data_IF_737274673919
#
_entry.id   IF_737274673919
#
_cell.length_a   1.000
_cell.length_b   1.000
_cell.length_c   1.000
_cell.angle_alpha   90.00
_cell.angle_beta   90.00
_cell.angle_gamma   90.00
#
_symmetry.space_group_name_H-M   'P 1'
#
loop_
_entity.id
_entity.type
_entity.pdbx_description
1 polymer ?
#
# COMPACT_ATOMS: atom_id res chain seq x y z
N UNK A 1 -5.42 13.62 -75.90
CA UNK A 1 -4.45 13.32 -74.36
C UNK A 1 -4.74 14.15 -73.39
N UNK A 2 -5.04 15.61 -73.80
CA UNK A 2 -5.48 16.58 -72.81
C UNK A 2 -6.48 16.14 -71.78
N UNK A 3 -7.16 15.46 -72.52
CA UNK A 3 -8.84 15.20 -71.72
C UNK A 3 -8.50 14.18 -70.35
N UNK A 4 -7.50 13.41 -71.02
CA UNK A 4 -6.43 12.21 -69.15
C UNK A 4 -5.94 13.23 -68.19
N UNK A 5 -4.98 14.38 -69.24
CA UNK A 5 -4.08 14.94 -68.19
C UNK A 5 -4.98 15.97 -67.08
N UNK A 6 -6.28 16.09 -67.50
CA UNK A 6 -7.38 16.84 -66.40
C UNK A 6 -8.12 16.20 -65.46
N UNK A 7 -8.48 14.70 -66.28
CA UNK A 7 -8.96 14.04 -64.60
C UNK A 7 -7.70 13.30 -63.95
N UNK A 8 -6.08 13.40 -64.64
CA UNK A 8 -5.19 12.83 -63.48
C UNK A 8 -5.10 14.01 -62.33
N UNK A 9 -5.00 15.33 -62.86
CA UNK A 9 -5.11 16.29 -62.05
C UNK A 9 -5.97 16.52 -61.07
N UNK A 10 -7.38 16.25 -61.30
CA UNK A 10 -8.13 16.51 -60.90
C UNK A 10 -8.66 15.37 -59.71
N UNK A 11 -8.41 14.38 -59.79
CA UNK A 11 -7.89 13.33 -58.93
C UNK A 11 -6.72 13.42 -58.11
N UNK A 12 -5.69 13.80 -58.37
CA UNK A 12 -4.51 14.15 -57.23
C UNK A 12 -4.67 15.19 -56.50
N UNK A 13 -5.75 15.99 -56.82
CA UNK A 13 -6.44 17.17 -56.18
C UNK A 13 -6.86 16.47 -54.89
N UNK A 14 -8.49 15.50 -55.30
CA UNK A 14 -9.06 14.58 -54.57
C UNK A 14 -8.64 14.18 -53.35
N UNK A 15 -6.99 13.80 -53.08
CA UNK A 15 -6.64 13.16 -52.38
C UNK A 15 -5.71 13.56 -51.23
N UNK A 16 -5.53 15.09 -51.47
CA UNK A 16 -4.77 16.30 -50.77
C UNK A 16 -5.72 16.39 -49.61
N UNK A 17 -5.71 16.19 -48.72
CA UNK A 17 -6.48 16.50 -47.28
C UNK A 17 -5.91 17.56 -46.59
N UNK A 18 -5.91 18.68 -46.77
CA UNK A 18 -5.69 19.58 -46.33
C UNK A 18 -5.48 20.01 -44.76
N UNK A 19 -4.55 19.08 -44.22
CA UNK A 19 -4.39 19.36 -43.22
C UNK A 19 -3.90 21.34 -42.44
N UNK A 20 -5.37 21.88 -42.08
CA UNK A 20 -4.83 22.73 -41.63
C UNK A 20 -4.94 22.95 -39.90
N UNK A 21 -4.01 23.57 -39.60
CA UNK A 21 -3.22 23.59 -38.55
C UNK A 21 -4.20 24.79 -37.54
N UNK A 22 -4.73 23.63 -36.56
CA UNK A 22 -5.81 24.01 -35.55
C UNK A 22 -4.67 24.52 -34.40
N UNK A 23 -5.52 25.06 -33.45
CA UNK A 23 -5.00 25.52 -32.18
C UNK A 23 -4.92 24.83 -31.52
N UNK A 24 -4.02 24.37 -30.03
CA UNK A 24 -4.35 24.17 -29.06
C UNK A 24 -4.06 24.36 -28.17
N UNK A 25 -4.45 24.73 -27.01
CA UNK A 25 -4.22 24.98 -25.52
C UNK A 25 -4.62 24.29 -24.31
N UNK A 26 -3.65 24.08 -23.44
CA UNK A 26 -3.74 23.09 -22.43
C UNK A 26 -3.29 24.44 -21.28
N UNK A 27 -4.21 23.79 -20.08
CA UNK A 27 -4.08 24.96 -18.94
C UNK A 27 -3.83 23.92 -17.97
N UNK A 28 -2.71 23.66 -16.85
CA UNK A 28 -3.10 23.13 -16.25
C UNK A 28 -2.65 24.29 -14.48
N UNK A 29 -2.88 23.55 -13.10
CA UNK A 29 -3.24 24.01 -12.09
C UNK A 29 -2.06 24.00 -11.57
N UNK A 30 -0.83 22.84 -11.82
CA UNK A 30 0.73 23.02 -11.43
C UNK A 30 1.92 23.98 -12.13
N UNK A 31 2.59 24.82 -11.32
CA UNK A 31 3.58 25.50 -11.53
C UNK A 31 4.63 24.38 -12.24
N UNK A 32 4.89 23.09 -11.79
CA UNK A 32 5.78 22.58 -12.67
C UNK A 32 5.50 21.57 -13.24
N UNK A 33 4.00 20.96 -14.24
CA UNK A 33 3.60 20.05 -14.88
C UNK A 33 4.58 20.12 -15.94
N UNK A 34 5.33 19.43 -16.92
CA UNK A 34 5.35 18.86 -18.52
C UNK A 34 3.97 18.61 -18.89
N UNK A 35 3.73 19.09 -19.89
CA UNK A 35 2.58 19.08 -21.02
C UNK A 35 3.82 18.21 -22.15
N UNK A 36 3.03 17.19 -22.63
CA UNK A 36 3.32 16.12 -23.91
C UNK A 36 2.36 15.76 -24.60
N UNK A 37 2.78 16.01 -25.67
CA UNK A 37 2.07 15.32 -27.12
C UNK A 37 2.87 14.01 -27.72
N UNK A 38 1.85 12.77 -28.02
CA UNK A 38 2.61 11.51 -28.25
C UNK A 38 4.35 11.62 -27.88
N UNK A 39 3.81 11.56 -26.49
CA UNK A 39 5.36 11.79 -25.72
C UNK A 39 6.63 13.04 -25.62
N UNK A 40 6.13 13.71 -26.92
CA UNK A 40 6.97 14.77 -27.51
C UNK A 40 6.82 16.21 -26.76
N UNK A 41 7.68 16.72 -25.86
CA UNK A 41 7.58 18.22 -24.61
C UNK A 41 7.11 19.29 -25.66
N UNK A 42 5.87 19.71 -25.19
CA UNK A 42 5.18 20.81 -26.16
C UNK A 42 5.43 22.09 -24.89
N UNK A 43 5.66 21.59 -23.44
CA UNK A 43 5.41 23.48 -22.97
C UNK A 43 5.32 22.65 -21.22
N UNK A 44 5.43 23.99 -20.03
CA UNK A 44 5.13 23.56 -18.87
C UNK A 44 4.29 24.60 -18.37
N UNK A 45 3.59 23.94 -17.56
CA UNK A 45 2.21 24.23 -17.01
C UNK A 45 1.50 24.97 -17.79
N UNK A 46 1.71 25.72 -18.68
CA UNK A 46 0.22 26.61 -19.37
C UNK A 46 1.25 26.47 -21.04
N UNK A 47 0.48 26.10 -21.69
CA UNK A 47 0.84 25.74 -23.31
C UNK A 47 -0.63 26.53 -23.85
N UNK A 48 -0.28 27.49 -24.81
CA UNK A 48 -1.27 28.18 -25.39
C UNK A 48 -1.11 28.71 -26.83
N UNK A 49 -1.97 28.58 -27.72
CA UNK A 49 -2.08 29.05 -29.27
C UNK A 49 -0.59 28.05 -30.12
N UNK A 50 -0.65 26.64 -29.39
CA UNK A 50 -0.09 25.45 -30.09
C UNK A 50 -0.43 24.89 -31.43
N UNK A 51 -0.08 25.33 -32.44
CA UNK A 51 -0.34 25.15 -33.78
C UNK A 51 0.08 23.55 -34.09
N UNK A 52 -1.18 22.82 -34.82
CA UNK A 52 -1.51 21.63 -34.46
C UNK A 52 -1.90 21.11 -35.85
N UNK A 53 -1.52 19.78 -36.66
CA UNK A 53 -2.28 19.64 -37.34
C UNK A 53 -3.68 18.43 -37.10
N UNK A 54 -4.82 18.28 -37.80
CA UNK A 54 -5.65 17.58 -37.53
C UNK A 54 -5.39 16.56 -37.22
N UNK A 55 -5.75 15.37 -36.27
CA UNK A 55 -5.51 14.38 -36.61
C UNK A 55 -5.84 13.79 -34.58
N UNK A 56 -5.90 12.70 -34.47
CA UNK A 56 -5.91 12.04 -33.07
C UNK A 56 -4.36 11.95 -32.14
N UNK A 57 -4.11 12.26 -31.12
CA UNK A 57 -3.46 12.42 -30.42
C UNK A 57 -2.99 12.22 -28.71
N UNK A 58 -1.90 11.96 -28.49
CA UNK A 58 -2.41 11.63 -26.96
C UNK A 58 -1.81 12.55 -26.08
N UNK A 59 -2.72 13.05 -25.59
CA UNK A 59 -1.84 14.25 -24.34
C UNK A 59 -1.66 13.79 -23.49
N UNK A 60 -0.55 14.15 -22.74
CA UNK A 60 0.19 13.55 -21.31
C UNK A 60 0.50 14.95 -20.42
N UNK A 61 -0.07 14.69 -19.25
CA UNK A 61 0.52 15.87 -18.55
C UNK A 61 1.11 15.40 -17.27
N UNK A 62 2.53 15.45 -16.55
CA UNK A 62 3.30 14.75 -16.21
C UNK A 62 4.06 15.83 -14.73
N UNK A 63 3.95 15.58 -13.50
CA UNK A 63 4.02 16.62 -12.72
C UNK A 63 5.25 15.77 -11.51
N UNK A 64 6.37 16.16 -11.48
CA UNK A 64 7.50 15.54 -10.43
C UNK A 64 7.62 14.08 -11.01
N UNK A 65 7.51 13.74 -12.38
CA UNK A 65 7.80 12.48 -12.92
C UNK A 65 6.54 11.52 -13.38
N UNK A 66 5.54 11.95 -12.30
CA UNK A 66 4.30 10.99 -12.16
C UNK A 66 3.27 11.57 -13.18
N UNK A 67 2.64 10.45 -14.38
CA UNK A 67 1.32 11.06 -15.02
C UNK A 67 0.60 11.20 -14.54
N UNK A 68 -0.23 13.07 -14.09
CA UNK A 68 -1.40 13.06 -13.59
C UNK A 68 -2.54 13.23 -14.69
N UNK A 69 -2.55 12.88 -15.91
CA UNK A 69 -3.52 13.58 -17.03
C UNK A 69 -3.02 12.93 -18.36
N UNK A 70 -3.92 11.62 -18.20
CA UNK A 70 -3.88 10.91 -20.12
C UNK A 70 -5.21 10.96 -21.04
N UNK A 71 -5.13 11.85 -22.21
CA UNK A 71 -6.07 11.37 -22.87
C UNK A 71 -5.86 11.21 -24.03
N UNK A 72 -6.50 10.59 -25.23
CA UNK A 72 -6.58 10.46 -26.27
C UNK A 72 -7.82 11.77 -27.01
N UNK A 73 -7.13 12.87 -27.74
CA UNK A 73 -7.71 13.80 -27.79
C UNK A 73 -7.69 14.20 -29.63
N UNK A 74 -9.09 14.40 -29.53
CA UNK A 74 -9.04 14.54 -31.43
C UNK A 74 -9.57 15.84 -32.09
N UNK A 75 -8.48 16.53 -32.52
CA UNK A 75 -8.33 17.75 -33.52
C UNK A 75 -8.95 18.18 -34.60
N UNK A 76 -9.99 18.38 -35.27
CA UNK A 76 -11.01 18.24 -36.19
C UNK A 76 -10.92 19.48 -36.59
N UNK A 77 -11.12 19.62 -37.79
CA UNK A 77 -11.33 20.83 -38.77
C UNK A 77 -12.89 21.80 -38.23
N UNK A 78 -14.08 21.39 -37.46
CA UNK A 78 -14.84 21.72 -36.70
C UNK A 78 -14.67 22.65 -35.75
N UNK A 79 -13.50 22.77 -35.14
CA UNK A 79 -13.07 23.21 -33.88
C UNK A 79 -11.53 23.97 -34.47
N UNK A 80 -11.78 25.90 -34.40
CA UNK A 80 -10.53 26.35 -34.79
C UNK A 80 -9.80 26.32 -33.25
N UNK A 81 -10.10 25.77 -32.32
CA UNK A 81 -9.22 26.16 -30.90
C UNK A 81 -10.07 25.11 -29.88
N UNK A 82 -8.81 24.05 -29.67
CA UNK A 82 -9.42 22.80 -28.58
C UNK A 82 -8.45 23.51 -27.27
N UNK A 83 -9.24 23.91 -26.01
CA UNK A 83 -8.86 23.97 -25.03
C UNK A 83 -9.16 22.50 -23.85
N UNK A 84 -8.08 22.09 -23.30
CA UNK A 84 -7.94 21.59 -22.57
C UNK A 84 -7.54 22.19 -20.80
N UNK A 85 -8.46 22.24 -19.61
CA UNK A 85 -7.86 22.55 -19.07
C UNK A 85 -8.18 21.19 -17.68
N UNK A 86 -6.68 21.10 -17.42
CA UNK A 86 -6.23 19.98 -16.36
C UNK A 86 -6.08 20.76 -14.79
N UNK A 87 -7.43 20.11 -14.35
CA UNK A 87 -7.00 20.32 -13.08
C UNK A 87 -6.20 19.17 -12.02
N UNK A 88 -5.50 19.55 -11.74
CA UNK A 88 -5.22 18.88 -10.57
C UNK A 88 -5.95 18.49 -9.32
N UNK A 89 -6.89 17.62 -9.69
CA UNK A 89 -7.89 16.92 -8.13
C UNK A 89 -6.28 16.29 -7.72
N UNK A 90 -5.91 16.78 -6.27
CA UNK A 90 -4.92 16.15 -5.44
C UNK A 90 -5.87 14.52 -5.24
N UNK A 91 -6.14 13.79 -6.15
CA UNK A 91 -6.37 12.45 -6.34
C UNK A 91 -4.95 11.93 -5.65
N UNK A 92 -4.76 11.89 -4.45
CA UNK A 92 -3.86 10.98 -3.64
C UNK A 92 -4.73 9.92 -4.55
N UNK A 93 -3.70 9.23 -5.55
CA UNK A 93 -3.56 7.65 -6.11
C UNK A 93 -5.04 6.96 -5.89
N UNK A 94 -6.19 7.47 -7.14
CA UNK A 94 -6.67 6.68 -7.58
C UNK A 94 -5.91 5.55 -8.85
N UNK A 95 -5.25 4.88 -8.08
CA UNK A 95 -4.47 3.50 -8.81
C UNK A 95 -6.28 2.61 -9.05
N UNK A 96 -6.40 2.79 -10.35
CA UNK A 96 -7.39 1.90 -10.67
C UNK A 96 -7.32 0.30 -10.13
N UNK A 97 -7.94 -0.28 -8.95
CA UNK A 97 -7.63 -1.89 -7.96
C UNK A 97 -8.15 -2.45 -8.96
N UNK A 98 -7.59 -2.93 -9.68
CA UNK A 98 -7.84 -4.33 -10.51
C UNK A 98 -7.91 -5.41 -9.55
N UNK A 99 -8.92 -5.50 -8.95
CA UNK A 99 -9.22 -6.50 -7.66
C UNK A 99 -8.70 -7.88 -8.13
N UNK A 100 -8.80 -8.56 -9.24
CA UNK A 100 -7.73 -9.96 -9.25
C UNK A 100 -6.81 -9.64 -8.99
N UNK A 101 -5.70 -8.88 -9.96
CA UNK A 101 -4.47 -8.98 -9.44
C UNK A 101 -4.46 -8.95 -8.44
N UNK A 102 -4.89 -7.93 -7.32
CA UNK A 102 -4.82 -8.37 -5.75
C UNK A 102 -4.99 -9.25 -4.85
N UNK A 103 -6.05 -10.24 -5.59
CA UNK A 103 -6.58 -11.28 -5.27
C UNK A 103 -5.26 -12.76 -5.41
N UNK A 104 -5.09 -12.44 -6.68
CA UNK A 104 -3.78 -13.38 -7.33
C UNK A 104 -2.42 -13.03 -6.77
N UNK A 105 -2.41 -11.77 -5.90
CA UNK A 105 -1.23 -11.79 -5.15
C UNK A 105 -1.08 -12.27 -3.52
N UNK A 106 -2.48 -11.86 -3.42
CA UNK A 106 -2.98 -12.26 -2.09
C UNK A 106 -2.60 -14.11 -1.75
N UNK A 107 -3.28 -14.51 -2.85
CA UNK A 107 -3.29 -16.01 -2.67
C UNK A 107 -1.84 -16.65 -3.25
N UNK A 108 -1.18 -15.74 -3.96
CA UNK A 108 0.42 -16.06 -4.20
C UNK A 108 1.23 -15.83 -3.02
N UNK A 109 0.99 -14.72 -2.15
CA UNK A 109 1.20 -14.21 -0.71
C UNK A 109 1.24 -15.40 0.33
N UNK A 110 -0.29 -15.93 0.67
CA UNK A 110 -0.67 -16.64 1.41
C UNK A 110 -0.01 -18.24 1.24
N UNK A 111 -0.10 -18.56 -0.07
CA UNK A 111 0.84 -19.97 -0.35
C UNK A 111 2.19 -20.06 -0.50
N UNK A 112 3.12 -18.91 -0.15
CA UNK A 112 4.32 -18.58 0.09
C UNK A 112 4.62 -18.16 1.49
N UNK A 113 3.38 -18.45 2.55
CA UNK A 113 2.99 -18.15 4.01
C UNK A 113 3.27 -19.84 4.39
N UNK A 114 4.45 -20.23 4.88
CA UNK A 114 4.56 -21.30 5.57
C UNK A 114 3.78 -21.14 7.22
N UNK A 115 3.56 -22.06 7.89
CA UNK A 115 2.27 -22.62 8.50
C UNK A 115 3.02 -22.09 10.04
N UNK A 116 4.61 -22.08 9.84
CA UNK A 116 5.32 -21.57 11.27
C UNK A 116 5.68 -20.30 11.57
N UNK A 117 5.52 -19.37 12.57
CA UNK A 117 5.95 -18.00 12.22
C UNK A 117 6.27 -18.14 13.58
N UNK A 118 7.70 -16.91 13.64
CA UNK A 118 8.27 -16.28 14.99
C UNK A 118 8.22 -15.14 15.39
N UNK A 119 8.27 -14.69 15.84
CA UNK A 119 8.02 -12.94 16.11
C UNK A 119 8.29 -11.95 17.28
N UNK A 120 7.77 -10.93 17.59
CA UNK A 120 7.89 -10.51 18.77
C UNK A 120 6.65 -9.63 18.83
N UNK A 121 6.15 -10.23 20.07
CA UNK A 121 4.98 -9.21 20.98
C UNK A 121 5.34 -8.49 21.82
N UNK A 122 4.86 -6.87 21.31
CA UNK A 122 4.94 -6.15 22.15
C UNK A 122 3.84 -5.28 22.91
N UNK A 123 3.71 -5.55 24.53
CA UNK A 123 2.61 -4.82 24.94
C UNK A 123 3.01 -4.95 26.65
N UNK A 124 1.99 -4.89 27.57
CA UNK A 124 2.31 -4.85 28.86
C UNK A 124 2.95 -6.26 29.53
N UNK A 125 2.66 -7.03 28.69
CA UNK A 125 3.70 -8.23 28.86
C UNK A 125 3.98 -9.22 27.15
N UNK A 126 5.63 -7.80 27.08
CA UNK A 126 5.72 -8.41 26.08
C UNK A 126 6.93 -10.06 25.74
N UNK A 127 7.33 -10.43 24.78
CA UNK A 127 8.14 -11.55 24.50
C UNK A 127 8.29 -12.14 23.13
N UNK A 128 8.57 -12.92 22.88
CA UNK A 128 8.64 -13.85 21.56
C UNK A 128 7.29 -14.50 21.64
N UNK A 129 6.93 -14.37 20.09
CA UNK A 129 5.78 -14.95 19.78
C UNK A 129 5.88 -15.90 18.67
N UNK A 130 5.39 -17.13 19.03
CA UNK A 130 5.79 -18.59 18.35
C UNK A 130 3.58 -18.39 17.58
N UNK A 131 3.91 -18.85 16.37
CA UNK A 131 2.37 -19.47 15.63
C UNK A 131 2.51 -20.00 15.30
N UNK A 132 1.50 -21.26 15.19
CA UNK A 132 0.87 -22.38 14.48
C UNK A 132 -0.43 -22.16 13.22
N UNK A 133 -0.03 -22.03 12.02
CA UNK A 133 -1.67 -21.78 11.17
C UNK A 133 -2.52 -23.31 11.19
N UNK A 134 -3.18 -23.80 11.22
CA UNK A 134 -3.77 -25.01 11.34
C UNK A 134 -5.44 -25.01 10.76
N UNK A 135 -5.69 -24.25 9.50
CA UNK A 135 -6.76 -24.18 8.94
C UNK A 135 -7.91 -24.66 9.45
N UNK A 136 -9.34 -23.60 10.44
CA UNK A 136 -9.27 -22.71 10.45
C UNK A 136 -8.54 -22.04 10.84
N UNK A 137 -7.69 -21.87 12.26
CA UNK A 137 -7.51 -22.37 13.63
C UNK A 137 -5.68 -21.85 13.65
N UNK A 138 -5.33 -20.81 14.15
CA UNK A 138 -3.88 -20.52 14.44
C UNK A 138 -3.51 -20.38 16.44
N UNK A 139 -2.87 -21.46 16.16
CA UNK A 139 -2.43 -21.33 17.46
C UNK A 139 -0.68 -20.55 17.37
N UNK A 140 -0.93 -19.98 19.00
CA UNK A 140 0.15 -18.84 19.35
C UNK A 140 0.25 -19.21 20.79
N UNK A 141 1.93 -18.84 20.74
CA UNK A 141 2.12 -18.97 21.90
C UNK A 141 3.16 -17.42 22.18
N UNK A 142 2.90 -17.23 23.53
CA UNK A 142 3.32 -15.55 23.83
C UNK A 142 4.78 -16.04 24.81
N UNK A 143 6.12 -16.04 24.86
CA UNK A 143 6.66 -17.06 25.52
C UNK A 143 7.84 -15.71 26.15
N UNK A 144 8.23 -15.43 27.71
CA UNK A 144 9.22 -14.17 27.47
C UNK A 144 9.91 -14.57 29.02
N UNK A 145 11.57 -15.27 29.41
CA UNK A 145 11.64 -15.59 30.37
C UNK A 145 12.85 -15.34 30.58
N UNK A 146 13.14 -14.46 32.09
CA UNK A 146 14.47 -13.85 32.63
C UNK A 146 15.04 -14.33 33.81
N UNK A 147 16.35 -14.73 34.37
CA UNK A 147 16.40 -14.82 35.20
C UNK A 147 17.82 -14.01 35.87
N UNK A 148 18.09 -13.65 36.91
CA UNK A 148 19.20 -12.76 37.64
C UNK A 148 19.48 -13.21 38.97
N UNK A 149 20.18 -12.92 39.41
CA UNK A 149 20.38 -12.52 41.26
C UNK A 149 19.25 -12.16 41.96
N UNK A 150 18.73 -10.97 41.11
CA UNK A 150 17.49 -10.03 41.76
C UNK A 150 16.14 -10.17 41.39
N UNK A 151 15.98 -10.85 40.09
CA UNK A 151 14.55 -10.60 39.80
C UNK A 151 14.19 -12.20 38.82
N UNK A 152 13.15 -12.36 38.91
CA UNK A 152 12.82 -13.73 38.22
C UNK A 152 11.68 -13.65 37.29
N UNK A 153 11.61 -13.61 36.01
CA UNK A 153 10.57 -13.00 35.17
C UNK A 153 9.80 -14.20 34.24
N UNK A 154 8.78 -14.67 34.27
CA UNK A 154 8.33 -15.64 33.73
C UNK A 154 7.12 -15.59 32.48
N UNK A 155 6.92 -14.95 31.65
CA UNK A 155 5.29 -14.99 31.00
C UNK A 155 5.18 -16.28 29.37
N UNK A 156 4.32 -16.66 30.42
CA UNK A 156 3.86 -17.99 28.73
C UNK A 156 2.39 -18.09 28.58
N UNK A 157 2.22 -18.04 27.39
CA UNK A 157 0.44 -18.08 27.66
C UNK A 157 0.18 -18.92 25.96
N UNK A 158 -0.75 -19.42 25.95
CA UNK A 158 -1.45 -19.92 24.62
C UNK A 158 -2.92 -19.01 24.23
N UNK A 159 -2.93 -18.95 23.03
CA UNK A 159 -4.08 -18.08 21.94
C UNK A 159 -4.54 -18.93 21.33
N UNK A 160 -5.44 -18.87 20.85
CA UNK A 160 -6.44 -19.26 19.82
C UNK A 160 -7.00 -18.25 19.16
N UNK A 161 -6.51 -18.30 18.13
CA UNK A 161 -6.79 -16.92 16.88
C UNK A 161 -7.80 -17.46 15.60
N UNK A 162 -8.55 -17.19 15.49
CA UNK A 162 -9.51 -17.05 13.89
C UNK A 162 -9.18 -16.09 12.70
N UNK A 163 -8.62 -15.92 11.88
CA UNK A 163 -8.81 -14.92 11.00
C UNK A 163 -10.32 -14.55 9.87
N UNK A 164 -10.48 -13.65 9.93
CA UNK A 164 -11.51 -13.89 9.10
C UNK A 164 -11.71 -13.50 7.90
N UNK A 165 -12.53 -14.46 6.90
CA UNK A 165 -12.42 -14.86 5.66
C UNK A 165 -12.33 -13.52 4.33
N UNK A 166 -11.85 -13.99 3.51
CA UNK A 166 -11.95 -12.59 2.38
C UNK A 166 -11.54 -11.01 2.44
N UNK A 167 -10.16 -11.36 3.52
CA UNK A 167 -9.70 -9.81 3.58
C UNK A 167 -8.43 -9.45 3.15
N UNK A 168 -8.57 -8.71 1.83
CA UNK A 168 -8.03 -7.97 0.91
C UNK A 168 -8.04 -6.85 0.92
N UNK A 169 -7.23 -5.75 1.44
CA UNK A 169 -7.36 -3.88 1.25
C UNK A 169 -6.75 -3.09 0.28
N UNK A 170 -6.92 -2.08 -0.29
CA UNK A 170 -6.23 -1.89 -1.72
C UNK A 170 -4.78 -1.59 -1.25
N UNK A 171 -3.87 -1.68 -0.41
CA UNK A 171 -2.64 -1.44 -0.50
C UNK A 171 -2.09 -2.41 0.42
N UNK A 172 -2.48 -3.26 0.82
CA UNK A 172 -1.93 -4.49 2.04
C UNK A 172 -2.34 -5.79 2.15
N UNK A 173 -1.64 -7.32 2.56
CA UNK A 173 -2.15 -8.27 2.67
C UNK A 173 -3.19 -8.03 4.61
N UNK A 174 -4.13 -7.63 4.16
CA UNK A 174 -4.73 -6.49 5.67
C UNK A 174 -5.69 -7.98 5.90
N UNK A 175 -5.43 -8.38 7.30
CA UNK A 175 -6.38 -9.63 7.88
C UNK A 175 -6.84 -9.47 9.17
N UNK A 176 -8.23 -9.25 9.70
CA UNK A 176 -8.49 -8.94 10.84
C UNK A 176 -8.73 -10.30 11.49
N UNK A 177 -8.45 -10.50 12.69
CA UNK A 177 -8.58 -11.64 13.58
C UNK A 177 -9.25 -11.39 14.50
N UNK A 178 -9.52 -12.20 15.46
CA UNK A 178 -10.28 -12.19 16.80
C UNK A 178 -9.62 -14.43 17.28
N UNK A 179 -9.96 -13.87 18.49
CA UNK A 179 -9.50 -15.02 19.19
C UNK A 179 -9.86 -15.02 21.21
N UNK A 180 -9.03 -16.00 21.84
CA UNK A 180 -9.31 -16.28 23.14
C UNK A 180 -7.87 -16.51 23.67
N UNK A 181 -7.79 -16.03 24.51
CA UNK A 181 -5.69 -16.69 25.29
C UNK A 181 -5.88 -16.92 26.83
N UNK A 182 -5.28 -17.88 26.84
CA UNK A 182 -4.45 -17.18 28.55
C UNK A 182 -3.34 -17.07 28.56
N UNK A 183 -3.03 -16.40 29.28
CA UNK A 183 -1.19 -15.63 30.13
C UNK A 183 -1.50 -16.06 31.34
N UNK A 184 -0.46 -16.76 31.54
CA UNK A 184 0.72 -16.36 33.04
C UNK A 184 1.33 -16.00 33.18
N UNK A 185 1.78 -15.23 34.03
CA UNK A 185 3.14 -14.69 34.44
C UNK A 185 3.56 -14.55 35.95
N UNK A 186 4.92 -14.75 36.34
CA UNK A 186 5.34 -14.64 37.20
C UNK A 186 6.78 -13.97 37.33
N UNK A 187 6.40 -12.60 38.10
CA UNK A 187 7.37 -11.37 37.95
C UNK A 187 7.38 -11.43 39.25
N UNK A 188 8.82 -11.85 39.33
CA UNK A 188 9.79 -11.27 40.87
C UNK A 188 8.72 -12.22 42.30
N UNK A 189 8.09 -13.16 41.94
CA UNK A 189 7.14 -14.03 42.71
C UNK A 189 5.98 -13.23 43.18
N UNK A 190 5.24 -12.35 42.05
CA UNK A 190 4.28 -11.87 41.72
C UNK A 190 3.20 -12.52 40.28
N UNK A 191 2.06 -13.82 41.13
CA UNK A 191 1.82 -14.13 39.77
C UNK A 191 0.83 -13.44 39.61
N UNK A 192 0.27 -14.00 37.95
CA UNK A 192 -0.73 -13.20 37.33
C UNK A 192 -1.21 -13.95 36.04
N UNK A 193 -2.77 -14.40 36.26
CA UNK A 193 -3.02 -14.84 35.19
C UNK A 193 -4.02 -13.73 34.15
N UNK A 194 -3.66 -14.25 33.09
CA UNK A 194 -4.93 -12.97 31.94
C UNK A 194 -5.33 -13.70 31.23
N UNK A 195 -7.05 -13.83 30.93
CA UNK A 195 -7.69 -14.42 30.24
C UNK A 195 -7.89 -12.70 29.23
N UNK A 196 -7.82 -13.41 27.77
CA UNK A 196 -7.79 -12.32 26.55
C UNK A 196 -8.10 -13.01 25.53
N UNK A 197 -9.35 -11.81 25.15
CA UNK A 197 -9.76 -11.73 23.82
C UNK A 197 -9.57 -10.83 22.96
N UNK A 198 -8.47 -11.35 22.25
CA UNK A 198 -7.92 -10.64 21.16
C UNK A 198 -9.10 -10.01 19.99
N UNK A 199 -8.89 -8.74 19.59
CA UNK A 199 -9.23 -8.57 18.04
C UNK A 199 -8.38 -7.87 17.88
N UNK A 200 -8.02 -8.42 16.17
CA UNK A 200 -6.53 -7.60 15.84
C UNK A 200 -6.35 -7.56 14.55
N UNK A 201 -4.79 -7.26 13.50
CA UNK A 201 -5.29 -6.77 11.98
C UNK A 201 -3.89 -7.46 11.92
N UNK A 202 -3.42 -8.47 11.10
CA UNK A 202 -2.54 -8.90 10.47
C UNK A 202 -1.95 -8.01 9.10
N UNK A 203 -0.98 -7.32 8.93
CA UNK A 203 -0.86 -6.74 7.40
C UNK A 203 0.69 -6.71 7.04
N UNK A 204 0.79 -6.85 5.69
CA UNK A 204 2.39 -7.11 5.13
C UNK A 204 2.39 -5.85 4.04
N UNK A 205 3.71 -4.74 4.14
CA UNK A 205 3.79 -3.61 3.08
C UNK A 205 3.88 -4.26 1.87
N UNK A 206 3.81 -3.83 0.76
CA UNK A 206 4.08 -3.94 -0.45
C UNK A 206 4.90 -3.00 -1.47
N UNK A 207 5.41 -3.79 -2.06
CA UNK A 207 6.90 -2.76 -2.82
C UNK A 207 7.97 -2.16 -2.05
N UNK A 208 8.65 -1.81 -3.19
CA UNK A 208 10.09 -1.16 -2.24
C UNK A 208 9.89 0.28 -2.08
N UNK A 209 9.44 0.82 -0.84
CA UNK A 209 8.49 1.57 -0.36
C UNK A 209 9.32 3.43 -0.85
N UNK A 210 9.33 4.67 -1.09
CA UNK A 210 10.44 5.70 -1.70
C UNK A 210 11.18 5.45 -0.45
N UNK A 211 12.52 5.58 -0.86
CA UNK A 211 13.26 6.16 0.21
C UNK A 211 13.05 7.06 0.85
N UNK A 212 13.59 7.24 2.11
CA UNK A 212 13.27 7.95 3.17
C UNK A 212 13.98 8.85 3.40
N UNK A 213 14.03 10.08 3.13
CA UNK A 213 14.81 11.44 3.67
C UNK A 213 15.88 10.88 4.32
N UNK A 214 17.19 11.41 3.78
CA UNK A 214 18.70 11.20 4.81
C UNK A 214 18.51 11.67 6.02
N UNK A 215 18.07 12.18 6.63
CA UNK A 215 17.74 13.25 7.97
C UNK A 215 16.49 11.88 8.63
N UNK A 216 15.93 10.98 8.14
CA UNK A 216 15.00 10.35 8.84
C UNK A 216 15.84 9.05 9.32
N UNK A 217 16.79 8.59 8.62
CA UNK A 217 17.70 6.99 9.20
C UNK A 217 18.71 7.55 10.09
N UNK A 218 18.80 9.00 10.41
CA UNK A 218 19.54 9.49 11.86
C UNK A 218 18.70 9.27 12.81
N UNK A 219 16.98 9.78 13.21
CA UNK A 219 16.04 9.85 13.63
C UNK A 219 15.72 8.35 14.39
N UNK A 220 15.56 7.68 12.86
CA UNK A 220 14.64 6.29 13.17
C UNK A 220 15.49 5.27 13.08
N UNK A 221 16.44 5.21 13.07
CA UNK A 221 17.47 4.23 12.82
C UNK A 221 17.41 2.71 13.16
N UNK A 222 16.30 1.95 14.20
CA UNK A 222 15.64 1.01 14.57
C UNK A 222 14.02 0.72 13.50
N UNK A 223 13.56 2.02 13.14
CA UNK A 223 12.64 1.41 11.84
C UNK A 223 12.76 1.86 10.36
N UNK A 224 14.39 2.04 10.55
CA UNK A 224 14.80 2.37 9.32
C UNK A 224 15.50 0.94 9.00
N UNK A 225 15.93 0.33 10.21
CA UNK A 225 16.81 -1.33 9.91
C UNK A 225 15.36 -1.99 9.68
N UNK A 226 14.19 -1.93 10.77
CA UNK A 226 13.36 -2.77 10.46
C UNK A 226 12.44 -2.74 9.35
N UNK A 227 12.67 -1.31 8.52
CA UNK A 227 12.18 -1.20 7.52
C UNK A 227 12.71 -1.78 6.12
N UNK A 228 13.60 -1.67 6.02
CA UNK A 228 14.58 -2.78 4.77
C UNK A 228 14.83 -4.40 5.69
N UNK A 229 14.32 -4.82 6.51
CA UNK A 229 13.62 -6.26 6.67
C UNK A 229 12.86 -6.76 6.37
N UNK A 230 11.67 -5.36 6.33
CA UNK A 230 10.25 -5.61 5.57
C UNK A 230 10.37 -5.83 4.56
N UNK A 231 11.35 -5.42 3.59
CA UNK A 231 11.43 -4.82 2.19
C UNK A 231 12.19 -6.23 1.30
N UNK A 232 12.95 -6.76 2.38
CA UNK A 232 13.70 -7.72 2.12
C UNK A 232 13.17 -9.35 2.12
N UNK A 233 12.50 -9.27 2.91
CA UNK A 233 11.89 -10.85 3.27
C UNK A 233 10.73 -10.72 3.31
N UNK A 234 10.31 -11.81 2.19
CA UNK A 234 8.68 -11.90 1.75
C UNK A 234 7.65 -12.91 2.84
N UNK A 235 8.30 -13.22 3.76
CA UNK A 235 7.33 -13.97 4.79
C UNK A 235 7.34 -13.02 6.24
N UNK A 236 7.85 -12.00 6.07
CA UNK A 236 7.68 -10.61 7.67
C UNK A 236 6.14 -9.97 7.40
N UNK A 237 5.31 -10.39 8.62
CA UNK A 237 4.05 -9.80 8.23
C UNK A 237 3.90 -8.81 9.80
N UNK A 238 3.14 -7.69 9.72
CA UNK A 238 3.33 -6.94 11.08
C UNK A 238 1.80 -7.48 11.75
N UNK A 239 1.27 -6.82 13.01
CA UNK A 239 -0.01 -6.99 13.78
C UNK A 239 -0.08 -5.71 14.68
N UNK A 240 -1.17 -5.14 14.20
CA UNK A 240 -1.64 -4.47 15.63
C UNK A 240 -3.29 -5.44 16.13
N UNK A 241 -2.95 -5.09 17.87
CA UNK A 241 -4.00 -6.13 18.24
C UNK A 241 -4.12 -5.27 19.67
N UNK A 242 -5.69 -5.01 19.62
CA UNK A 242 -6.57 -4.65 20.93
C UNK A 242 -7.30 -5.83 21.50
N UNK A 243 -7.87 -5.67 22.45
CA UNK A 243 -9.31 -6.73 23.01
C UNK A 243 -9.23 -6.31 24.42
N UNK A 244 -10.02 -7.45 25.17
CA UNK A 244 -10.45 -7.31 26.52
C UNK A 244 -9.16 -8.13 27.05
N UNK A 245 -9.03 -8.01 28.40
CA UNK A 245 -7.75 -8.75 29.07
C UNK A 245 -8.83 -8.18 30.45
N UNK A 246 -8.79 -9.63 31.66
CA UNK A 246 -9.02 -10.08 32.30
C UNK A 246 -8.07 -10.64 33.48
N UNK A 247 -7.41 -9.75 34.22
CA UNK A 247 -6.25 -10.48 35.14
C UNK A 247 -6.49 -10.40 36.54
N UNK A 248 -6.36 -11.29 36.93
CA UNK A 248 -6.17 -12.11 38.09
C UNK A 248 -4.93 -12.00 39.11
N UNK A 249 -4.85 -11.50 39.72
CA UNK A 249 -2.97 -11.06 40.56
C UNK A 249 -3.24 -12.06 42.09
N UNK A 250 -2.43 -12.65 42.45
CA UNK A 250 -1.95 -12.56 43.96
C UNK A 250 -2.05 -11.68 44.78
N UNK A 251 -1.71 -10.60 43.82
CA UNK A 251 -1.85 -9.10 44.55
C UNK A 251 -3.22 -8.73 44.33
N UNK A 252 -4.03 -8.43 45.28
CA UNK A 252 -5.55 -8.27 44.64
C UNK A 252 -5.19 -6.68 43.89
N UNK A 253 -4.26 -5.75 44.49
CA UNK A 253 -5.23 -4.26 43.91
C UNK A 253 -4.10 -4.28 42.54
N UNK A 254 -3.54 -5.39 42.03
CA UNK A 254 -3.16 -5.41 40.64
C UNK A 254 -4.40 -5.87 40.01
N UNK A 255 -5.88 -6.40 40.09
CA UNK A 255 -6.74 -7.31 39.35
C UNK A 255 -6.91 -6.20 38.28
N UNK A 256 -7.03 -6.20 37.24
CA UNK A 256 -7.48 -6.03 35.74
C UNK A 256 -8.70 -5.81 35.20
N UNK A 257 -9.68 -5.30 34.66
CA UNK A 257 -10.55 -5.88 33.57
C UNK A 257 -10.66 -4.83 33.09
N UNK A 258 -10.29 -4.61 31.73
CA UNK A 258 -10.17 -3.96 30.50
C UNK A 258 -9.67 -3.96 28.95
N UNK A 259 -8.46 -3.04 28.36
CA UNK A 259 -8.35 -2.81 27.37
C UNK A 259 -7.19 -3.47 26.79
N UNK A 260 -6.80 -4.03 26.02
CA UNK A 260 -5.34 -4.41 25.63
C UNK A 260 -4.09 -3.52 24.87
N UNK A 261 -3.41 -3.11 24.42
CA UNK A 261 -3.03 -2.88 23.54
C UNK A 261 -1.63 -3.65 22.73
N UNK A 262 -1.28 -3.91 22.31
CA UNK A 262 -0.42 -4.82 21.91
C UNK A 262 0.10 -4.69 20.50
N UNK A 263 1.55 -4.61 19.67
CA UNK A 263 1.81 -4.61 18.26
C UNK A 263 3.02 -5.20 18.31
N UNK A 264 3.39 -6.21 16.56
CA UNK A 264 4.43 -6.48 16.72
C UNK A 264 4.86 -6.84 15.24
N UNK A 265 5.37 -7.76 15.34
CA UNK A 265 5.99 -8.70 13.75
C UNK A 265 6.30 -9.75 14.31
N UNK A 266 6.10 -10.55 12.77
CA UNK A 266 6.51 -12.09 12.48
C UNK A 266 7.14 -12.49 11.56
N UNK A 267 7.76 -13.43 11.60
CA UNK A 267 8.01 -14.10 10.13
C UNK A 267 7.50 -15.36 10.48
N UNK A 268 7.17 -15.54 8.89
CA UNK A 268 6.85 -17.21 9.04
C UNK A 268 7.88 -18.23 7.83
N UNK A 269 7.94 -19.36 8.49
CA UNK A 269 8.52 -20.16 7.91
C UNK A 269 7.91 -21.58 7.06
#
# INVERSE_FOLDING_TARGET
MIKYIFITITFIFSFITFNYAEMLNVITDSDTAIIKLNKVDIGISVVTNYKIETGTYLLTVEDNGTEIYSELIDISNDKKVTTISVKLDHNLSKEIIDSNKQKKFASYTLSKKGNFGVGLYLSSRSGLKLSYDIDPLTIQTIFWMYQSNTSKNFVGGLRFINYFNNQFTKHTLFRLYYGFGFIHSDINGTITNNTEIPFGAEFKFRGTPPKLPPASYLLFSVYALGYNLSTFLDQLFYFVETGLTFNDSTNTDNNYTGLKFALGMKYYF
#
